data_IF_456260473852
#
_entry.id   IF_456260473852
#
_cell.length_a   1.000
_cell.length_b   1.000
_cell.length_c   1.000
_cell.angle_alpha   90.00
_cell.angle_beta   90.00
_cell.angle_gamma   90.00
#
_symmetry.space_group_name_H-M   'P 1'
#
loop_
_entity.id
_entity.type
_entity.pdbx_description
1 polymer ?
#
# COMPACT_ATOMS: atom_id res chain seq x y z
N UNK A 1 -15.32 13.16 7.30
CA UNK A 1 -13.75 13.20 6.59
C UNK A 1 -12.77 13.16 8.01
N UNK A 2 -11.80 12.48 7.72
CA UNK A 2 -11.07 12.14 8.53
C UNK A 2 -10.06 13.37 9.08
N UNK A 3 -10.05 13.43 9.94
CA UNK A 3 -8.99 14.73 10.66
C UNK A 3 -8.16 15.19 10.39
N UNK A 4 -6.81 13.95 9.57
CA UNK A 4 -5.48 13.73 9.24
C UNK A 4 -5.50 12.71 8.17
N UNK A 5 -5.91 13.18 6.88
CA UNK A 5 -5.44 12.99 5.78
C UNK A 5 -4.15 11.98 5.64
N UNK A 6 -3.82 11.24 5.35
CA UNK A 6 -2.90 10.12 5.49
C UNK A 6 -2.07 10.97 4.31
N UNK A 7 -0.78 11.50 4.78
CA UNK A 7 0.35 11.89 3.74
C UNK A 7 0.76 11.40 2.33
N UNK A 8 0.25 11.94 1.80
CA UNK A 8 1.24 11.06 0.61
C UNK A 8 2.54 11.12 0.47
N UNK A 9 3.16 9.97 -0.20
CA UNK A 9 4.55 9.50 -0.03
C UNK A 9 5.02 10.61 -0.99
N UNK A 10 6.29 11.58 -0.25
CA UNK A 10 7.17 12.37 -0.95
C UNK A 10 7.34 11.64 -2.51
N UNK A 11 7.60 10.93 -2.73
CA UNK A 11 8.40 10.41 -3.50
C UNK A 11 7.59 8.63 -4.08
N UNK A 12 7.29 8.78 -5.36
CA UNK A 12 6.50 7.15 -5.73
C UNK A 12 6.95 7.09 -7.19
N UNK A 13 6.18 5.72 -7.65
CA UNK A 13 6.60 5.58 -9.04
C UNK A 13 5.33 4.63 -9.31
N UNK A 14 4.40 5.03 -10.12
CA UNK A 14 3.24 4.04 -10.78
C UNK A 14 3.99 3.09 -12.22
N UNK A 15 3.66 1.84 -11.41
CA UNK A 15 4.59 0.83 -12.24
C UNK A 15 2.95 0.81 -13.43
N UNK A 16 3.62 1.15 -14.79
CA UNK A 16 2.85 0.39 -15.92
C UNK A 16 2.62 -1.33 -16.34
N UNK A 17 1.72 -1.44 -16.40
CA UNK A 17 0.69 -2.52 -16.36
C UNK A 17 1.45 -3.87 -16.91
N UNK A 18 1.92 -3.15 -17.98
CA UNK A 18 3.02 -4.14 -18.61
C UNK A 18 4.09 -4.78 -17.98
N UNK A 19 4.67 -3.84 -16.69
CA UNK A 19 5.43 -4.56 -15.86
C UNK A 19 5.59 -5.42 -14.91
N UNK A 20 4.25 -5.31 -14.78
CA UNK A 20 3.09 -6.18 -13.44
C UNK A 20 3.64 -7.27 -13.19
N UNK A 21 4.49 -8.19 -12.11
CA UNK A 21 4.11 -9.54 -12.23
C UNK A 21 2.61 -10.08 -12.43
N UNK A 22 2.65 -11.59 -13.01
CA UNK A 22 1.41 -12.21 -13.02
C UNK A 22 1.02 -12.46 -12.49
N UNK A 23 0.98 -12.52 -10.74
CA UNK A 23 0.64 -12.67 -9.69
C UNK A 23 -0.38 -11.28 -9.24
N UNK A 24 0.23 -10.36 -9.67
CA UNK A 24 -0.29 -8.79 -9.21
C UNK A 24 -1.50 -8.73 -10.24
N UNK A 25 -1.10 -9.33 -11.62
CA UNK A 25 -1.23 -8.44 -12.98
C UNK A 25 -3.21 -9.43 -12.28
N UNK A 26 -2.82 -10.65 -12.09
CA UNK A 26 -3.97 -11.16 -12.12
C UNK A 26 -5.06 -10.96 -10.81
N UNK A 27 -4.88 -9.87 -10.42
CA UNK A 27 -5.54 -9.57 -9.51
C UNK A 27 -6.71 -8.25 -10.00
N UNK A 28 -6.53 -7.70 -11.48
CA UNK A 28 -6.98 -6.79 -11.97
C UNK A 28 -6.83 -5.71 -11.41
N UNK A 29 -5.44 -5.20 -10.78
CA UNK A 29 -5.50 -4.14 -9.98
C UNK A 29 -5.70 -2.60 -11.12
N UNK A 30 -6.10 -1.53 -10.67
CA UNK A 30 -6.14 -0.16 -11.40
C UNK A 30 -5.23 0.29 -11.33
N UNK A 31 -4.05 0.22 -10.12
CA UNK A 31 -2.98 0.73 -9.79
C UNK A 31 -2.18 -0.19 -9.19
N UNK A 32 -0.67 -0.22 -9.29
CA UNK A 32 0.32 -0.26 -8.81
C UNK A 32 1.42 1.04 -8.06
N UNK A 33 1.55 1.14 -7.13
CA UNK A 33 2.54 1.91 -7.10
C UNK A 33 3.70 1.92 -6.15
N UNK A 34 4.87 1.87 -6.74
CA UNK A 34 5.92 1.41 -5.41
C UNK A 34 6.48 2.66 -4.71
N UNK A 35 7.03 3.16 -3.42
CA UNK A 35 7.21 4.01 -2.56
C UNK A 35 8.77 3.29 -2.05
N UNK A 36 9.75 4.85 -1.93
CA UNK A 36 10.64 4.69 -1.04
C UNK A 36 10.59 3.64 0.31
N UNK A 37 9.63 3.16 0.46
CA UNK A 37 8.87 2.83 2.12
C UNK A 37 8.17 1.28 1.86
N UNK A 38 7.74 1.20 0.38
CA UNK A 38 6.08 0.22 0.34
C UNK A 38 6.07 0.03 -0.87
N UNK A 39 5.01 -0.59 -1.01
CA UNK A 39 4.05 -1.24 -2.42
C UNK A 39 2.52 -1.09 -2.39
N UNK A 40 1.88 -0.31 -3.24
CA UNK A 40 0.45 -0.54 -2.72
C UNK A 40 -0.21 -0.65 -4.05
N UNK A 41 -0.76 -1.84 -3.70
CA UNK A 41 -1.89 -2.38 -4.89
C UNK A 41 -3.05 -2.31 -4.58
N UNK A 42 -3.29 -1.45 -5.78
CA UNK A 42 -5.16 -0.89 -5.48
C UNK A 42 -5.73 -1.35 -6.05
N UNK A 43 -7.30 -2.62 -6.43
CA UNK A 43 -7.64 -3.02 -6.92
C UNK A 43 -9.18 -1.60 -7.76
N UNK A 44 -9.28 -1.16 -6.55
CA UNK A 44 -10.54 -0.19 -6.62
C UNK A 44 -10.20 1.27 -5.85
N UNK A 45 -9.95 2.47 -6.44
CA UNK A 45 -9.72 3.21 -5.64
C UNK A 45 -10.82 3.73 -4.83
N UNK A 46 -10.62 4.06 -3.38
CA UNK A 46 -11.55 4.44 -2.58
C UNK A 46 -12.32 3.64 -1.87
N UNK A 47 -12.04 2.17 -2.62
CA UNK A 47 -13.22 1.40 -1.88
C UNK A 47 -12.80 0.28 -0.84
N UNK A 48 -11.26 0.13 -1.27
CA UNK A 48 -10.63 -1.27 -0.47
C UNK A 48 -9.44 -1.00 0.19
N UNK A 49 -8.40 0.26 0.37
CA UNK A 49 -7.40 0.23 0.72
C UNK A 49 -6.47 -0.42 0.09
N UNK A 50 -6.61 -1.02 -1.17
CA UNK A 50 -5.58 -1.89 -1.46
C UNK A 50 -5.22 -3.14 -0.89
N UNK A 51 -4.01 -3.92 -1.60
CA UNK A 51 -3.15 -4.89 -0.82
C UNK A 51 -1.96 -4.35 -0.52
N UNK A 52 -1.20 -4.19 0.07
CA UNK A 52 0.40 -3.36 0.54
C UNK A 52 1.54 -4.17 1.26
N UNK A 53 2.33 -3.33 1.39
CA UNK A 53 3.46 -3.55 2.48
C UNK A 53 4.18 -2.26 2.68
N UNK A 54 4.24 -1.59 3.70
CA UNK A 54 5.21 -0.53 4.45
C UNK A 54 6.32 -1.17 5.30
N UNK A 55 7.46 -0.30 4.84
CA UNK A 55 8.78 -0.41 5.78
C UNK A 55 8.59 0.69 6.51
N UNK A 56 8.30 0.87 8.16
CA UNK A 56 8.03 1.85 8.98
C UNK A 56 9.19 1.73 9.96
N UNK A 57 9.84 3.13 10.38
CA UNK A 57 10.60 2.95 11.83
C UNK A 57 9.80 2.64 12.98
N UNK A 58 8.25 3.41 13.07
CA UNK A 58 7.32 3.19 14.08
C UNK A 58 5.87 2.74 13.32
N UNK A 59 5.21 1.94 14.13
CA UNK A 59 4.17 1.79 13.60
C UNK A 59 3.15 2.72 13.39
N UNK A 60 2.95 4.39 14.08
CA UNK A 60 2.36 5.42 13.80
C UNK A 60 2.48 6.14 13.01
N UNK A 61 3.91 5.53 11.93
CA UNK A 61 3.95 6.29 10.73
C UNK A 61 3.24 5.12 9.72
N UNK A 62 2.57 4.53 9.66
CA UNK A 62 2.04 3.74 8.14
C UNK A 62 0.97 4.44 8.19
N UNK A 63 0.42 4.42 7.02
CA UNK A 63 -0.80 5.44 6.37
C UNK A 63 -2.22 4.99 6.57
N UNK A 64 -2.25 3.59 7.22
CA UNK A 64 -3.69 3.20 7.22
C UNK A 64 -3.54 3.22 9.01
N UNK A 65 -4.71 2.89 9.21
CA UNK A 65 -5.08 2.21 10.75
C UNK A 65 -4.64 0.84 10.97
N UNK A 66 -4.36 0.94 12.31
CA UNK A 66 -3.70 0.00 13.53
C UNK A 66 -3.98 -1.33 13.41
N UNK A 67 -5.49 -1.40 12.65
CA UNK A 67 -6.25 -2.92 12.58
C UNK A 67 -6.05 -3.67 11.22
N UNK A 68 -5.59 -2.81 10.23
CA UNK A 68 -5.52 -3.04 8.90
C UNK A 68 -3.97 -3.70 8.56
N UNK A 69 -2.91 -3.75 9.61
CA UNK A 69 -2.12 -4.15 9.48
C UNK A 69 -1.60 -5.88 10.32
N UNK A 70 -0.65 -5.94 9.54
CA UNK A 70 -0.08 -7.83 10.21
C UNK A 70 2.09 -7.29 10.34
N UNK A 71 2.49 -7.56 11.21
CA UNK A 71 3.70 -7.51 11.02
C UNK A 71 4.48 -8.32 10.94
N UNK A 72 5.20 -8.70 9.50
CA UNK A 72 5.29 -10.33 9.19
C UNK A 72 6.97 -10.09 9.06
N UNK A 73 7.68 -8.85 9.45
CA UNK A 73 9.01 -8.67 9.86
C UNK A 73 9.32 -7.76 10.62
N UNK A 74 10.28 -7.66 11.42
CA UNK A 74 10.85 -6.20 12.31
C UNK A 74 10.50 -5.15 11.36
N UNK A 75 9.87 -4.02 11.85
CA UNK A 75 9.33 -2.47 10.97
C UNK A 75 9.18 -3.04 9.39
N UNK A 76 8.49 -4.33 9.09
CA UNK A 76 7.96 -4.68 7.45
C UNK A 76 6.23 -4.92 8.05
N UNK A 77 5.22 -4.14 7.31
CA UNK A 77 3.84 -4.56 7.81
C UNK A 77 3.53 -4.63 6.59
N UNK A 78 2.49 -6.38 6.48
CA UNK A 78 1.49 -6.13 5.26
C UNK A 78 0.14 -5.81 5.37
N UNK A 79 -0.60 -5.36 4.69
CA UNK A 79 -1.83 -5.26 4.87
C UNK A 79 -2.89 -5.71 3.47
N UNK A 80 -3.82 -6.15 3.79
CA UNK A 80 -5.13 -6.82 2.52
C UNK A 80 -6.12 -5.62 2.96
N UNK A 81 -7.28 -6.10 1.76
CA UNK A 81 -7.55 -4.62 1.56
C UNK A 81 -8.48 -4.25 2.99
N UNK A 82 -8.54 -3.19 3.69
CA UNK A 82 -9.18 -2.61 4.20
C UNK A 82 -9.61 -1.36 4.13
#
# INVERSE_FOLDING_TARGET
MATHPAKPPLRYTDVPKVQWPAAIASLDPERVVVHEWGVDILVKSYFDGGWGYHVARQRRDLPMLDGCYSEVSKGVFWHDPC
#
